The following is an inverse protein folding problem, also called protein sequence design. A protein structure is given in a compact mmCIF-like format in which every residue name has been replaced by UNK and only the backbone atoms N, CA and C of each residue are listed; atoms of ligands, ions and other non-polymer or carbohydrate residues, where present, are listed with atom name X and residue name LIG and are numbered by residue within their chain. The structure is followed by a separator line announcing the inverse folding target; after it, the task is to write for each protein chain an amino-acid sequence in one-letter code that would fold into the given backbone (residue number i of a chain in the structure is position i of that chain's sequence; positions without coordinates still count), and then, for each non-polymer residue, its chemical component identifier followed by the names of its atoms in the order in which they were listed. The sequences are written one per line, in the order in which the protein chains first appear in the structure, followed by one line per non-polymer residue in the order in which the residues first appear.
data_IF_990131740040
#
_entry.id   IF_990131740040
#
_cell.length_a   1.000
_cell.length_b   1.000
_cell.length_c   1.000
_cell.angle_alpha   90.00
_cell.angle_beta   90.00
_cell.angle_gamma   90.00
#
_symmetry.space_group_name_H-M   'P 1'
#
loop_
_entity.id
_entity.type
_entity.pdbx_description
1 polymer ?
#
# COMPACT_ATOMS: atom_id res chain seq x y z
N UNK A 1 -12.30 6.72 14.93
CA UNK A 1 -10.45 6.65 14.61
C UNK A 1 -9.44 6.63 15.90
N UNK A 2 -8.52 5.82 16.50
CA UNK A 2 -8.09 6.38 17.39
C UNK A 2 -6.42 6.70 17.02
N UNK A 3 -5.39 7.81 17.53
CA UNK A 3 -4.14 7.81 17.26
C UNK A 3 -3.33 7.70 18.60
N UNK A 4 -2.32 7.05 18.34
CA UNK A 4 -1.21 6.88 19.44
C UNK A 4 0.01 7.37 18.90
N UNK A 5 0.98 7.91 19.47
CA UNK A 5 2.16 7.71 18.83
C UNK A 5 3.36 7.72 20.11
N UNK A 6 4.76 7.11 19.85
CA UNK A 6 5.43 6.44 20.76
C UNK A 6 6.44 6.89 20.03
N UNK A 7 7.51 7.60 20.78
CA UNK A 7 9.21 7.56 20.47
C UNK A 7 9.93 6.61 20.90
N UNK A 8 10.80 6.62 20.59
CA UNK A 8 12.07 5.42 20.54
C UNK A 8 12.70 5.76 21.30
N UNK A 9 12.74 7.35 21.83
CA UNK A 9 13.43 8.11 22.60
C UNK A 9 13.04 9.07 23.02
N UNK A 10 12.33 9.63 24.52
CA UNK A 10 11.89 10.60 24.48
C UNK A 10 12.84 11.57 25.60
N UNK A 11 14.44 11.47 25.67
CA UNK A 11 15.55 12.23 26.23
C UNK A 11 16.28 11.98 25.54
N UNK A 12 16.71 13.88 24.83
CA UNK A 12 17.98 14.04 23.71
C UNK A 12 18.82 15.06 24.92
N UNK A 13 20.18 14.91 24.55
CA UNK A 13 21.41 15.51 24.98
C UNK A 13 21.30 16.81 24.40
N UNK A 14 21.37 17.97 25.23
CA UNK A 14 21.69 19.43 24.86
C UNK A 14 22.61 19.61 23.70
N UNK A 15 22.37 20.62 22.97
CA UNK A 15 23.54 20.87 21.64
C UNK A 15 24.21 19.64 21.18
N UNK A 16 23.65 18.24 21.05
CA UNK A 16 23.63 17.22 20.61
C UNK A 16 23.12 17.03 19.11
N UNK A 17 23.82 16.75 18.08
CA UNK A 17 22.23 16.22 17.17
C UNK A 17 22.35 15.00 17.06
N UNK A 18 20.82 14.57 17.01
CA UNK A 18 20.17 13.38 17.08
C UNK A 18 18.94 12.76 16.21
N UNK A 19 18.78 12.05 16.25
CA UNK A 19 17.22 11.08 15.31
C UNK A 19 16.46 10.66 16.57
N UNK A 20 14.87 10.84 15.93
CA UNK A 20 14.16 10.51 16.74
C UNK A 20 13.03 10.02 15.94
N UNK A 21 13.29 8.49 16.24
CA UNK A 21 11.74 7.86 15.83
C UNK A 21 10.34 7.84 16.26
N UNK A 22 9.53 7.55 15.78
CA UNK A 22 8.33 7.79 16.33
C UNK A 22 7.56 6.97 15.44
N UNK A 23 6.90 5.79 16.48
CA UNK A 23 6.05 5.09 16.30
C UNK A 23 4.55 5.60 16.05
N UNK A 24 3.87 5.64 14.88
CA UNK A 24 2.25 6.30 15.01
C UNK A 24 1.47 5.09 14.81
N UNK A 25 0.39 4.61 15.46
CA UNK A 25 -0.82 3.70 15.87
C UNK A 25 -1.53 4.28 15.40
N UNK A 26 -2.44 4.40 14.08
CA UNK A 26 -3.91 4.43 13.72
C UNK A 26 -4.89 2.96 13.70
N UNK A 27 -5.83 3.67 14.68
CA UNK A 27 -6.92 2.25 14.61
C UNK A 27 -8.46 2.61 14.49
N UNK A 28 -8.74 1.74 13.52
CA UNK A 28 -10.38 1.90 12.52
C UNK A 28 -11.56 1.45 13.46
N UNK A 29 -12.19 2.55 13.68
CA UNK A 29 -13.40 2.11 14.59
C UNK A 29 -13.31 0.93 13.97
N UNK A 30 -14.33 0.20 14.65
CA UNK A 30 -15.21 -1.18 14.03
C UNK A 30 -16.07 -1.15 13.27
N UNK A 31 -16.91 -2.73 12.01
CA UNK A 31 -17.71 -1.94 11.41
C UNK A 31 -18.96 -1.67 11.94
N UNK A 32 -19.59 -0.92 11.31
CA UNK A 32 -20.91 -0.62 12.37
C UNK A 32 -21.99 -1.45 12.29
N UNK A 33 -23.05 -1.39 13.27
CA UNK A 33 -23.54 -2.82 13.82
C UNK A 33 -24.62 -3.10 12.59
N UNK A 34 -24.94 -4.69 12.46
CA UNK A 34 -25.48 -5.17 11.08
C UNK A 34 -26.53 -4.96 10.84
N UNK A 35 -27.24 -3.41 11.48
CA UNK A 35 -28.54 -3.10 11.20
C UNK A 35 -28.24 -1.97 10.60
N UNK A 36 -27.59 -1.24 10.91
CA UNK A 36 -27.25 0.05 9.69
C UNK A 36 -26.75 -0.13 8.22
N UNK A 37 -27.52 0.25 7.11
CA UNK A 37 -27.23 -0.22 5.55
C UNK A 37 -25.61 0.72 5.73
N UNK A 38 -25.03 -0.14 4.98
CA UNK A 38 -23.41 0.41 4.17
C UNK A 38 -23.55 1.47 3.69
N UNK A 39 -22.81 2.49 3.28
CA UNK A 39 -22.63 3.31 1.54
C UNK A 39 -22.24 2.21 0.50
N UNK A 40 -22.89 2.62 -0.47
CA UNK A 40 -22.63 1.83 -1.52
C UNK A 40 -21.06 2.22 -2.24
N UNK A 41 -20.49 0.77 -1.94
CA UNK A 41 -19.73 0.89 -2.96
C UNK A 41 -19.32 1.18 -4.62
N UNK A 42 -18.58 1.91 -4.95
CA UNK A 42 -17.99 2.22 -6.65
C UNK A 42 -16.62 1.27 -6.88
N UNK A 43 -17.02 0.16 -7.23
CA UNK A 43 -16.17 -0.38 -8.00
C UNK A 43 -15.74 -0.68 -9.54
N UNK A 44 -14.34 -0.38 -9.92
CA UNK A 44 -14.33 0.18 -11.44
C UNK A 44 -13.01 -1.51 -11.37
N UNK A 45 -13.28 -2.45 -12.45
CA UNK A 45 -12.02 -3.04 -12.91
C UNK A 45 -11.89 -2.84 -14.49
N UNK A 46 -10.14 -2.42 -14.58
CA UNK A 46 -9.72 -2.29 -15.57
C UNK A 46 -9.24 -3.51 -16.35
N UNK A 47 -9.21 -4.48 -16.98
CA UNK A 47 -8.88 -5.92 -17.20
C UNK A 47 -8.38 -5.88 -18.47
N UNK A 48 -6.74 -5.99 -18.74
CA UNK A 48 -6.21 -6.44 -19.41
C UNK A 48 -6.59 -8.05 -20.27
N UNK A 49 -6.99 -7.82 -21.87
CA UNK A 49 -7.39 -8.90 -22.23
C UNK A 49 -6.41 -8.90 -23.74
N UNK A 50 -5.30 -8.66 -23.83
CA UNK A 50 -4.21 -8.42 -24.52
C UNK A 50 -4.15 -10.45 -25.06
N UNK A 51 -3.11 -10.59 -25.92
CA UNK A 51 -2.53 -11.92 -26.29
C UNK A 51 -1.96 -12.52 -25.29
N UNK A 52 -1.26 -12.39 -24.38
CA UNK A 52 -0.65 -13.00 -23.61
C UNK A 52 -1.28 -13.47 -22.39
N UNK A 53 -2.52 -12.99 -21.96
CA UNK A 53 -3.80 -13.17 -21.44
C UNK A 53 -4.35 -14.33 -21.73
N UNK A 54 -4.55 -14.63 -22.79
CA UNK A 54 -5.04 -16.03 -23.44
C UNK A 54 -4.91 -17.49 -22.42
N UNK A 55 -6.19 -18.31 -22.13
CA UNK A 55 -5.98 -19.08 -21.38
C UNK A 55 -6.23 -19.23 -20.12
N UNK A 56 -5.45 -19.90 -19.45
CA UNK A 56 -5.60 -19.87 -17.66
C UNK A 56 -6.03 -18.34 -17.10
N UNK A 57 -5.05 -17.92 -17.82
CA UNK A 57 -5.21 -16.22 -17.26
C UNK A 57 -6.49 -15.36 -17.64
N UNK A 58 -7.07 -15.54 -18.65
CA UNK A 58 -8.65 -15.01 -18.88
C UNK A 58 -9.53 -15.43 -18.21
N UNK A 59 -9.45 -17.28 -18.07
CA UNK A 59 -10.37 -17.98 -17.65
C UNK A 59 -10.45 -17.66 -15.73
N UNK A 60 -9.17 -17.43 -15.04
CA UNK A 60 -8.82 -17.54 -14.03
C UNK A 60 -9.57 -16.07 -13.36
N UNK A 61 -9.30 -14.76 -14.59
CA UNK A 61 -9.93 -13.53 -14.28
C UNK A 61 -11.33 -12.94 -14.17
N UNK A 62 -11.89 -13.90 -15.38
CA UNK A 62 -13.50 -14.16 -15.40
C UNK A 62 -13.65 -14.32 -14.28
N UNK A 63 -13.22 -15.76 -13.84
CA UNK A 63 -14.23 -16.73 -12.58
C UNK A 63 -14.07 -15.38 -11.06
N UNK A 64 -12.82 -14.98 -11.26
CA UNK A 64 -12.64 -13.82 -10.22
C UNK A 64 -13.68 -13.33 -10.40
N UNK A 65 -13.69 -12.40 -11.30
CA UNK A 65 -14.82 -11.04 -11.43
C UNK A 65 -16.29 -11.56 -11.07
N UNK A 66 -16.49 -13.13 -11.98
CA UNK A 66 -17.69 -13.79 -11.43
C UNK A 66 -18.01 -13.43 -9.97
N UNK A 67 -17.32 -14.11 -9.46
CA UNK A 67 -17.25 -14.21 -7.54
C UNK A 67 -17.20 -13.30 -7.02
N UNK A 68 -16.73 -12.16 -7.49
CA UNK A 68 -16.89 -10.67 -7.14
C UNK A 68 -18.12 -10.31 -7.09
N UNK A 69 -18.67 -9.89 -8.65
CA UNK A 69 -20.28 -9.98 -8.89
C UNK A 69 -20.81 -10.53 -7.47
N UNK A 70 -20.85 -11.36 -7.40
CA UNK A 70 -22.04 -12.24 -6.20
C UNK A 70 -21.71 -11.72 -4.85
N UNK A 71 -20.81 -10.96 -4.54
CA UNK A 71 -20.44 -10.34 -3.05
C UNK A 71 -20.76 -8.71 -2.88
N UNK A 72 -21.05 -8.46 -4.24
CA UNK A 72 -21.45 -6.63 -4.26
C UNK A 72 -23.19 -6.72 -3.81
N UNK A 73 -23.41 -5.86 -3.18
CA UNK A 73 -24.66 -5.52 -3.63
C UNK A 73 -25.43 -5.11 -4.65
N UNK A 74 -26.89 -5.33 -5.08
CA UNK A 74 -27.57 -4.33 -6.15
C UNK A 74 -27.23 -2.98 -6.21
N UNK A 75 -26.94 -2.82 -4.77
CA UNK A 75 -27.13 -1.10 -4.75
C UNK A 75 -25.35 -0.29 -4.79
N UNK A 76 -24.54 -1.32 -4.60
CA UNK A 76 -23.15 -1.32 -5.08
C UNK A 76 -23.16 -0.63 -6.56
N UNK A 77 -21.95 0.03 -7.04
CA UNK A 77 -21.35 0.19 -8.39
C UNK A 77 -20.61 -0.65 -8.78
N UNK A 78 -20.68 -1.12 -9.68
CA UNK A 78 -19.81 -1.81 -10.77
C UNK A 78 -19.40 -1.85 -12.05
N UNK A 79 -18.41 -1.59 -12.60
CA UNK A 79 -18.18 -1.34 -14.02
C UNK A 79 -16.85 -2.13 -14.28
N UNK A 80 -16.60 -2.23 -15.64
CA UNK A 80 -15.37 -3.07 -16.51
C UNK A 80 -15.34 -2.46 -17.27
N UNK A 81 -14.35 -2.07 -17.88
CA UNK A 81 -13.30 -1.70 -19.26
C UNK A 81 -12.29 -2.66 -19.25
N UNK A 82 -12.55 -3.63 -20.64
CA UNK A 82 -11.79 -4.12 -20.95
C UNK A 82 -10.71 -3.76 -21.84
N UNK A 83 -9.32 -3.77 -22.37
CA UNK A 83 -8.27 -3.16 -22.92
C UNK A 83 -7.40 -4.42 -23.32
N UNK A 84 -7.37 -3.94 -24.69
CA UNK A 84 -5.72 -4.63 -25.67
C UNK A 84 -5.35 -3.25 -26.52
N UNK A 85 -5.42 -3.59 -27.92
CA UNK A 85 -5.17 -2.59 -28.57
C UNK A 85 -6.56 -1.85 -29.01
N UNK A 86 -7.70 -2.21 -27.89
CA UNK A 86 -8.49 -1.22 -28.04
C UNK A 86 -9.31 -1.36 -26.86
N UNK A 87 -9.66 -0.14 -26.45
CA UNK A 87 -10.43 -0.30 -24.94
C UNK A 87 -11.86 -0.29 -25.34
N UNK A 88 -12.99 -0.97 -24.46
CA UNK A 88 -14.09 -1.41 -24.54
C UNK A 88 -14.80 -1.59 -23.46
N UNK A 89 -16.32 -0.77 -22.91
CA UNK A 89 -16.54 -0.79 -21.79
C UNK A 89 -17.54 -1.92 -21.63
N UNK A 90 -16.79 -2.95 -21.10
CA UNK A 90 -17.79 -4.35 -20.95
C UNK A 90 -19.04 -4.31 -20.28
N UNK A 91 -19.35 -3.66 -18.94
CA UNK A 91 -20.32 -3.25 -17.98
C UNK A 91 -20.61 -1.75 -17.85
N UNK A 92 -21.03 -1.13 -17.98
CA UNK A 92 -20.78 0.48 -18.01
C UNK A 92 -21.11 0.57 -16.22
N UNK A 93 -19.95 1.58 -15.94
CA UNK A 93 -20.36 1.49 -14.14
C UNK A 93 -21.84 2.22 -13.68
N UNK A 94 -22.11 1.47 -12.97
CA UNK A 94 -23.75 1.91 -12.04
C UNK A 94 -24.15 1.28 -11.02
N UNK A 95 -25.14 0.53 -10.30
CA UNK A 95 -25.50 0.04 -9.91
C UNK A 95 -26.21 -1.14 -10.52
N UNK A 96 -25.68 -2.60 -9.66
CA UNK A 96 -25.43 -3.77 -9.87
C UNK A 96 -26.77 -4.44 -9.77
N UNK A 97 -27.66 -3.72 -10.74
CA UNK A 97 -29.32 -4.35 -10.46
C UNK A 97 -29.11 -5.58 -11.31
N UNK A 98 -28.18 -5.47 -12.55
CA UNK A 98 -28.43 -6.93 -13.40
C UNK A 98 -27.47 -7.90 -13.30
N UNK A 99 -27.07 -8.75 -11.98
CA UNK A 99 -25.91 -9.47 -11.90
C UNK A 99 -26.14 -10.38 -13.30
N UNK A 100 -26.34 -11.71 -13.59
CA UNK A 100 -26.59 -12.04 -14.85
C UNK A 100 -26.14 -11.98 -15.87
N UNK A 101 -26.67 -10.52 -16.44
CA UNK A 101 -26.55 -9.85 -17.48
C UNK A 101 -24.55 -9.34 -17.32
N UNK A 102 -24.36 -8.88 -16.06
CA UNK A 102 -23.07 -8.20 -16.34
C UNK A 102 -21.66 -9.96 -15.96
N UNK A 103 -22.11 -10.53 -15.86
CA UNK A 103 -21.77 -12.26 -15.86
C UNK A 103 -21.36 -13.00 -17.13
N UNK A 104 -22.51 -12.59 -17.70
CA UNK A 104 -22.54 -13.39 -19.22
C UNK A 104 -21.57 -12.32 -20.33
N UNK A 105 -21.58 -10.84 -20.02
CA UNK A 105 -21.03 -10.21 -20.52
C UNK A 105 -19.26 -10.58 -20.44
N UNK A 106 -18.94 -10.57 -18.85
CA UNK A 106 -17.39 -11.30 -18.73
C UNK A 106 -17.32 -12.49 -19.46
N UNK A 107 -17.91 -13.72 -19.11
CA UNK A 107 -17.92 -14.58 -19.75
C UNK A 107 -17.64 -14.58 -21.12
N UNK A 108 -18.26 -13.93 -21.63
CA UNK A 108 -17.93 -13.44 -23.29
C UNK A 108 -16.44 -13.19 -23.87
N UNK A 109 -15.82 -12.31 -22.51
CA UNK A 109 -14.64 -11.85 -23.24
C UNK A 109 -13.43 -13.03 -23.51
N UNK A 110 -13.16 -12.55 -24.47
CA UNK A 110 -11.65 -13.37 -25.48
C UNK A 110 -10.67 -12.45 -25.51
N UNK A 111 -9.11 -13.35 -24.95
CA UNK A 111 -7.92 -12.45 -24.66
C UNK A 111 -7.24 -12.25 -26.30
N UNK A 112 -7.07 -11.22 -27.01
CA UNK A 112 -6.77 -10.32 -28.06
C UNK A 112 -5.88 -8.99 -28.70
N UNK A 113 -4.93 -9.11 -29.41
CA UNK A 113 -4.52 -7.86 -29.38
C UNK A 113 -2.84 -7.20 -28.92
N UNK A 114 -2.73 -6.62 -28.79
CA UNK A 114 -1.54 -5.95 -27.84
C UNK A 114 -2.11 -5.07 -27.06
N UNK A 115 -1.27 -4.16 -26.05
CA UNK A 115 -1.46 -4.17 -24.52
C UNK A 115 -1.26 -2.55 -24.36
N UNK A 116 -2.26 -1.63 -24.75
CA UNK A 116 -3.05 -0.04 -24.62
C UNK A 116 -2.87 0.01 -22.94
N UNK A 117 -2.02 -0.50 -22.25
CA UNK A 117 -2.87 -0.26 -20.68
C UNK A 117 -3.14 1.00 -19.87
N UNK A 118 -2.29 2.49 -20.88
CA UNK A 118 -3.11 3.82 -20.51
C UNK A 118 -4.27 3.92 -21.04
N UNK A 119 -4.73 3.92 -22.29
CA UNK A 119 -5.85 4.12 -22.37
C UNK A 119 -6.94 3.45 -21.55
N UNK A 120 -6.39 1.96 -21.41
CA UNK A 120 -7.55 1.44 -20.39
C UNK A 120 -7.86 2.01 -19.10
N UNK A 121 -6.49 1.96 -18.48
CA UNK A 121 -6.61 2.69 -17.38
C UNK A 121 -7.26 4.11 -17.19
N UNK A 122 -7.17 5.22 -18.37
CA UNK A 122 -7.95 6.34 -18.16
C UNK A 122 -9.14 6.47 -18.56
N UNK A 123 -9.85 5.62 -19.39
CA UNK A 123 -10.91 5.04 -19.78
C UNK A 123 -12.05 4.00 -18.76
N UNK A 124 -11.02 3.60 -17.46
CA UNK A 124 -11.54 3.68 -16.29
C UNK A 124 -11.84 4.29 -15.00
N UNK A 125 -10.95 5.10 -15.01
CA UNK A 125 -11.02 6.18 -14.61
C UNK A 125 -12.34 7.31 -14.86
N UNK A 126 -12.62 7.49 -16.15
CA UNK A 126 -13.48 8.36 -16.73
C UNK A 126 -14.97 7.33 -16.13
N UNK A 127 -15.08 6.26 -16.55
CA UNK A 127 -16.52 5.69 -15.90
C UNK A 127 -16.48 5.45 -14.47
N UNK A 128 -14.99 4.84 -13.36
CA UNK A 128 -15.47 5.61 -12.10
C UNK A 128 -15.65 7.24 -11.51
N UNK A 129 -15.14 8.09 -12.25
CA UNK A 129 -16.27 9.26 -12.17
C UNK A 129 -17.02 9.36 -12.47
N UNK A 130 -17.78 8.88 -13.31
CA UNK A 130 -19.47 8.87 -13.98
C UNK A 130 -20.38 8.20 -12.66
N UNK A 131 -19.52 7.41 -12.36
CA UNK A 131 -20.32 6.36 -10.92
C UNK A 131 -20.06 6.68 -9.60
N UNK A 132 -18.53 7.48 -9.06
CA UNK A 132 -18.62 8.04 -8.18
C UNK A 132 -19.01 8.80 -7.64
N UNK A 133 -20.02 8.58 -6.33
CA UNK A 133 -20.53 10.08 -5.63
C UNK A 133 -19.23 10.46 -4.55
N UNK A 134 -19.92 11.06 -3.07
CA UNK A 134 -18.91 11.26 -2.19
C UNK A 134 -18.25 10.47 -1.89
N UNK A 135 -18.89 9.23 -1.93
CA UNK A 135 -18.34 7.79 -1.06
C UNK A 135 -16.92 7.80 -1.84
N UNK A 136 -16.76 8.44 -3.04
CA UNK A 136 -15.32 8.10 -3.83
C UNK A 136 -15.70 6.98 -4.68
N UNK A 137 -14.56 6.28 -5.67
CA UNK A 137 -14.26 4.67 -6.13
C UNK A 137 -13.21 4.23 -6.33
N UNK A 138 -13.20 2.61 -6.40
CA UNK A 138 -12.09 2.13 -6.51
C UNK A 138 -11.58 1.57 -7.47
N UNK A 139 -10.35 1.93 -8.47
CA UNK A 139 -10.21 1.23 -9.44
C UNK A 139 -9.28 0.26 -9.64
N UNK A 140 -9.62 -1.05 -9.81
CA UNK A 140 -8.75 -2.42 -9.40
C UNK A 140 -8.34 -2.59 -11.17
N UNK A 141 -6.77 -2.32 -11.47
CA UNK A 141 -6.08 -2.37 -13.18
C UNK A 141 -5.74 -4.16 -12.96
N UNK A 142 -6.27 -4.86 -13.71
CA UNK A 142 -5.38 -6.14 -14.20
C UNK A 142 -4.83 -6.41 -15.13
N UNK A 143 -3.49 -6.58 -14.88
CA UNK A 143 -2.43 -7.14 -16.60
C UNK A 143 -1.32 -7.84 -16.44
N UNK A 144 -1.51 -8.77 -17.13
CA UNK A 144 -0.36 -9.77 -17.00
C UNK A 144 0.75 -9.52 -17.87
N UNK A 145 0.96 -8.01 -18.99
CA UNK A 145 1.72 -7.61 -20.06
C UNK A 145 2.07 -6.47 -19.48
N UNK A 146 3.75 -5.87 -20.79
CA UNK A 146 4.03 -4.61 -20.74
C UNK A 146 3.45 -3.81 -21.38
N UNK A 147 2.91 -2.64 -20.88
CA UNK A 147 2.62 -1.74 -21.27
C UNK A 147 3.61 -1.36 -23.18
N UNK A 148 2.60 -1.77 -24.05
CA UNK A 148 3.82 -1.24 -25.19
C UNK A 148 3.25 -0.12 -26.18
N UNK A 149 1.98 0.48 -25.98
CA UNK A 149 1.59 1.77 -26.84
C UNK A 149 0.85 2.69 -25.84
N UNK A 150 0.64 3.61 -26.16
CA UNK A 150 0.03 5.20 -24.76
C UNK A 150 1.27 5.85 -24.12
N UNK A 151 1.07 5.63 -22.64
CA UNK A 151 2.11 6.87 -21.96
C UNK A 151 2.63 5.27 -21.05
N UNK A 152 3.44 4.88 -21.13
CA UNK A 152 4.38 3.88 -20.80
C UNK A 152 5.34 4.17 -19.45
N UNK A 153 5.58 5.26 -19.09
CA UNK A 153 6.48 5.96 -18.50
C UNK A 153 5.36 6.27 -17.01
N UNK A 154 6.33 5.37 -16.09
CA UNK A 154 6.09 5.37 -14.85
C UNK A 154 5.63 6.50 -13.48
N UNK A 155 6.38 7.71 -13.68
CA UNK A 155 6.40 8.72 -13.23
C UNK A 155 5.39 9.63 -13.61
N UNK A 156 4.64 9.34 -15.15
CA UNK A 156 3.63 10.24 -15.24
C UNK A 156 2.00 9.02 -14.94
N UNK A 157 2.23 7.92 -14.97
CA UNK A 157 1.16 7.22 -14.53
C UNK A 157 0.85 7.06 -13.15
N UNK A 158 2.17 7.62 -12.32
CA UNK A 158 1.72 7.88 -10.92
C UNK A 158 1.55 9.14 -10.80
N UNK A 159 1.65 10.58 -11.53
CA UNK A 159 0.88 11.18 -11.25
C UNK A 159 -0.70 11.62 -11.85
N UNK A 160 -0.70 10.78 -12.94
CA UNK A 160 -2.75 10.34 -13.25
C UNK A 160 -3.31 9.62 -11.93
N UNK A 161 -2.55 8.90 -11.16
CA UNK A 161 -2.79 7.87 -10.20
C UNK A 161 -3.45 9.05 -8.98
N UNK A 162 -2.13 9.72 -9.03
CA UNK A 162 -2.11 10.67 -7.89
C UNK A 162 -3.13 11.81 -7.82
N UNK A 163 -3.40 11.92 -8.98
CA UNK A 163 -4.45 13.60 -9.63
C UNK A 163 -6.16 12.77 -9.36
N UNK A 164 -6.54 11.37 -9.92
CA UNK A 164 -7.26 10.81 -9.48
C UNK A 164 -7.94 10.50 -8.25
N UNK A 165 -6.55 10.11 -7.22
CA UNK A 165 -6.78 9.80 -5.75
C UNK A 165 -7.48 11.45 -5.04
N UNK A 166 -7.08 12.61 -5.21
CA UNK A 166 -7.51 14.03 -5.03
C UNK A 166 -8.70 14.20 -5.35
N UNK A 167 -9.05 13.16 -6.30
CA UNK A 167 -10.78 13.58 -6.67
C UNK A 167 -11.34 12.08 -5.94
N UNK A 168 -10.67 11.70 -5.05
CA UNK A 168 -11.48 10.10 -4.21
C UNK A 168 -11.44 9.44 -5.00
N UNK A 169 -10.79 8.57 -6.37
CA UNK A 169 -10.48 7.65 -7.00
C UNK A 169 -9.24 6.92 -6.27
N UNK A 170 -9.24 5.50 -5.91
CA UNK A 170 -8.00 5.01 -5.27
C UNK A 170 -8.39 4.21 -6.65
N UNK A 171 -6.61 3.76 -6.85
CA UNK A 171 -6.12 2.95 -7.71
C UNK A 171 -5.84 1.54 -7.30
N UNK A 172 -5.78 0.24 -7.09
CA UNK A 172 -4.91 -1.06 -7.01
C UNK A 172 -4.71 -1.39 -8.34
N UNK A 173 -3.42 -2.19 -7.79
CA UNK A 173 -3.06 -3.20 -9.42
C UNK A 173 -2.68 -4.61 -9.03
N UNK A 174 -3.29 -5.47 -10.08
CA UNK A 174 -2.90 -6.26 -9.76
C UNK A 174 -2.14 -7.40 -10.97
N UNK A 175 -1.02 -7.45 -10.87
CA UNK A 175 0.05 -8.36 -11.84
C UNK A 175 0.03 -9.38 -11.90
N UNK A 176 -0.54 -10.11 -12.74
CA UNK A 176 -0.40 -11.26 -13.25
C UNK A 176 0.70 -12.40 -14.01
N UNK A 177 1.25 -13.37 -13.55
CA UNK A 177 2.48 -14.33 -14.39
C UNK A 177 3.31 -13.67 -14.15
N UNK A 178 4.63 -13.52 -14.62
CA UNK A 178 5.90 -13.03 -14.59
C UNK A 178 5.94 -11.66 -15.70
N UNK A 179 5.23 -11.36 -16.40
CA UNK A 179 5.39 -11.33 -17.57
C UNK A 179 4.32 -9.76 -17.57
N UNK A 180 4.37 -9.08 -16.42
CA UNK A 180 3.48 -7.76 -16.42
C UNK A 180 4.43 -6.83 -15.90
N UNK A 181 4.80 -5.28 -15.94
CA UNK A 181 5.76 -4.21 -15.59
C UNK A 181 5.20 -3.79 -14.53
N UNK A 182 6.53 -4.57 -13.29
CA UNK A 182 6.19 -3.97 -11.86
C UNK A 182 6.70 -2.62 -11.37
N UNK A 183 7.14 -1.96 -12.44
CA UNK A 183 7.39 -0.50 -12.73
C UNK A 183 5.87 0.43 -12.23
N UNK A 184 5.42 -0.24 -13.42
CA UNK A 184 3.97 1.05 -13.87
C UNK A 184 2.55 0.62 -12.79
N UNK A 185 2.70 -0.73 -12.53
CA UNK A 185 1.81 -1.76 -11.57
C UNK A 185 2.08 -1.19 -10.67
N UNK A 186 3.10 -0.71 -9.96
CA UNK A 186 3.36 -0.17 -8.69
C UNK A 186 3.17 1.40 -8.63
N UNK A 187 3.47 1.96 -9.77
CA UNK A 187 3.34 3.34 -9.41
C UNK A 187 1.92 3.78 -9.47
N UNK A 188 1.06 3.16 -10.54
CA UNK A 188 0.10 2.95 -10.15
C UNK A 188 -1.08 3.13 -8.86
N UNK A 189 -0.56 1.76 -8.45
CA UNK A 189 -0.60 1.86 -6.76
C UNK A 189 -0.64 2.47 -6.01
N UNK A 190 0.99 2.78 -6.08
CA UNK A 190 1.53 4.16 -4.91
C UNK A 190 0.73 5.87 -5.00
N UNK A 191 0.77 5.66 -6.77
CA UNK A 191 -0.38 7.03 -7.02
C UNK A 191 -1.51 7.52 -6.31
N UNK A 192 -2.00 6.46 -6.72
CA UNK A 192 -3.40 5.77 -6.40
C UNK A 192 -3.89 5.66 -4.70
N UNK A 193 -2.70 5.60 -3.74
CA UNK A 193 -2.81 5.16 -2.46
C UNK A 193 -3.89 3.48 -2.46
N UNK A 194 -3.34 2.71 -3.18
CA UNK A 194 -4.22 1.45 -3.43
C UNK A 194 -3.35 0.46 -2.94
N UNK A 195 -3.86 -0.84 -3.20
CA UNK A 195 -2.89 -2.12 -3.43
C UNK A 195 -2.13 -2.80 -4.51
N UNK A 196 -0.76 -2.88 -4.26
CA UNK A 196 -0.25 -3.57 -5.34
C UNK A 196 -0.11 -5.15 -4.82
N UNK A 197 -0.52 -5.99 -6.08
CA UNK A 197 -0.85 -7.20 -5.89
C UNK A 197 -0.18 -8.18 -7.07
N UNK A 198 0.32 -9.19 -6.43
CA UNK A 198 1.03 -9.93 -7.57
C UNK A 198 0.32 -11.10 -7.59
N UNK A 199 -0.19 -12.21 -8.73
CA UNK A 199 -0.54 -13.54 -8.34
C UNK A 199 0.18 -14.12 -9.75
N UNK A 200 1.25 -15.01 -9.15
CA UNK A 200 1.74 -16.23 -10.15
C UNK A 200 0.56 -17.50 -10.94
N UNK A 201 0.09 -17.52 -10.62
CA UNK A 201 -1.09 -18.67 -10.92
C UNK A 201 -2.53 -18.22 -11.10
N UNK A 202 -3.62 -18.54 -11.63
CA UNK A 202 -4.93 -17.68 -11.17
C UNK A 202 -5.75 -18.21 -10.29
N UNK A 203 -5.78 -19.32 -9.31
CA UNK A 203 -6.07 -19.28 -8.12
C UNK A 203 -5.88 -18.46 -7.19
N UNK A 204 -4.31 -17.71 -6.94
CA UNK A 204 -4.12 -17.03 -6.41
C UNK A 204 -4.94 -15.58 -6.60
N UNK A 205 -4.69 -15.13 -8.02
CA UNK A 205 -5.43 -14.23 -8.34
C UNK A 205 -6.60 -13.70 -7.55
N UNK A 206 -7.54 -14.75 -8.07
CA UNK A 206 -8.55 -15.28 -8.00
C UNK A 206 -9.26 -15.16 -6.50
N UNK A 207 -7.66 -15.34 -5.42
CA UNK A 207 -7.91 -15.07 -3.86
C UNK A 207 -7.45 -13.20 -3.45
N UNK A 208 -6.65 -12.91 -4.41
CA UNK A 208 -6.10 -11.80 -4.27
C UNK A 208 -7.69 -10.46 -4.08
N UNK A 209 -8.20 -10.95 -5.57
CA UNK A 209 -9.40 -9.75 -5.84
C UNK A 209 -10.42 -10.31 -5.01
N UNK A 210 -10.64 -11.00 -4.31
CA UNK A 210 -11.43 -11.30 -3.33
C UNK A 210 -11.39 -10.64 -2.16
N UNK A 211 -10.07 -10.44 -2.10
CA UNK A 211 -9.44 -9.71 -0.56
C UNK A 211 -9.75 -8.64 -0.59
N UNK A 212 -9.52 -7.71 -1.96
CA UNK A 212 -9.46 -6.76 -2.34
C UNK A 212 -10.57 -5.70 -1.97
N UNK A 213 -11.76 -6.54 -2.57
CA UNK A 213 -13.08 -6.69 -2.50
C UNK A 213 -13.44 -6.61 -0.69
N UNK A 214 -13.64 -7.69 -0.31
CA UNK A 214 -13.91 -7.86 0.94
C UNK A 214 -13.35 -6.29 1.56
N UNK A 215 -12.05 -5.78 1.54
CA UNK A 215 -11.46 -5.38 2.41
C UNK A 215 -12.64 -3.26 1.52
N UNK A 216 -13.02 -3.28 0.29
CA UNK A 216 -14.00 -2.01 -0.05
C UNK A 216 -14.72 -2.31 0.42
N UNK A 217 -15.85 -3.04 0.80
CA UNK A 217 -17.00 -3.56 1.22
C UNK A 217 -16.91 -3.35 2.74
N UNK A 218 -15.68 -3.59 3.46
CA UNK A 218 -15.71 -2.95 5.04
C UNK A 218 -14.41 -1.76 5.33
N UNK A 219 -15.12 -0.84 4.55
CA UNK A 219 -14.29 0.56 5.14
C UNK A 219 -14.97 0.82 5.47
N UNK A 220 -14.67 1.88 6.81
CA UNK A 220 -14.91 2.54 7.80
C UNK A 220 -14.72 3.83 7.44
N UNK A 221 -13.51 4.23 6.97
CA UNK A 221 -13.15 5.57 6.60
C UNK A 221 -12.25 5.86 5.02
N UNK A 222 -12.38 6.75 4.28
CA UNK A 222 -11.53 7.42 3.69
C UNK A 222 -10.82 8.50 3.32
N UNK A 223 -9.75 8.96 2.37
CA UNK A 223 -9.85 9.96 2.34
C UNK A 223 -8.55 10.36 3.70
N UNK A 224 -8.00 9.29 4.47
CA UNK A 224 -7.21 9.30 5.24
C UNK A 224 -6.04 10.33 4.97
N UNK A 225 -5.62 11.42 5.40
CA UNK A 225 -4.43 12.17 5.86
C UNK A 225 -3.43 11.75 6.68
N UNK A 226 -2.26 11.85 6.72
CA UNK A 226 -1.35 12.15 8.30
C UNK A 226 -0.48 13.47 7.67
N UNK A 227 -0.70 14.76 8.42
CA UNK A 227 0.40 15.69 8.11
C UNK A 227 1.10 16.05 9.60
N UNK A 228 2.35 16.09 8.92
CA UNK A 228 3.64 16.26 9.61
C UNK A 228 3.85 17.57 10.13
N UNK A 229 3.74 18.07 10.85
CA UNK A 229 4.00 19.57 11.24
C UNK A 229 5.39 20.06 12.13
N UNK A 230 6.64 19.90 11.42
CA UNK A 230 7.58 20.08 12.04
C UNK A 230 8.13 21.33 13.02
N UNK A 231 8.65 21.51 13.97
CA UNK A 231 9.15 23.05 15.01
C UNK A 231 10.27 23.35 14.45
N UNK A 232 11.00 24.36 14.33
CA UNK A 232 12.38 24.98 14.16
C UNK A 232 13.34 23.71 14.91
N UNK A 233 12.82 22.80 15.80
CA UNK A 233 13.61 22.10 16.53
C UNK A 233 13.64 21.22 15.44
N UNK A 234 13.19 21.39 14.39
CA UNK A 234 13.61 19.71 13.70
C UNK A 234 13.70 20.44 12.58
N UNK A 235 15.07 19.63 11.64
CA UNK A 235 15.49 20.02 10.51
C UNK A 235 14.98 19.76 9.09
N UNK A 236 14.93 18.25 9.12
CA UNK A 236 13.79 17.07 8.33
C UNK A 236 13.25 16.19 9.27
N UNK A 237 12.41 15.66 8.22
CA UNK A 237 11.14 14.86 8.35
C UNK A 237 11.48 13.73 7.67
N UNK A 238 11.37 12.16 7.73
CA UNK A 238 11.51 11.26 6.83
C UNK A 238 10.52 10.12 7.16
N UNK A 239 9.34 10.08 6.55
CA UNK A 239 8.44 8.72 6.12
C UNK A 239 9.01 7.82 5.80
N UNK A 240 9.16 6.57 6.77
CA UNK A 240 9.83 5.51 6.51
C UNK A 240 8.94 4.73 5.86
N UNK A 241 7.41 3.90 5.78
CA UNK A 241 6.86 3.71 5.14
C UNK A 241 6.86 4.07 3.43
N UNK A 242 6.38 3.03 2.58
CA UNK A 242 6.12 3.25 1.21
C UNK A 242 4.75 4.17 0.89
N UNK A 243 4.57 5.36 1.26
CA UNK A 243 3.48 5.84 0.67
C UNK A 243 3.94 7.32 0.10
N UNK A 244 2.61 7.62 -0.28
CA UNK A 244 2.51 9.20 -1.62
C UNK A 244 2.80 10.10 -0.01
N UNK A 245 4.04 10.95 -0.68
CA UNK A 245 4.49 12.14 0.48
C UNK A 245 4.45 12.99 -0.70
N UNK A 246 4.12 13.82 0.12
CA UNK A 246 4.04 15.85 -0.49
C UNK A 246 4.43 16.45 1.02
N UNK A 247 5.16 17.34 0.14
CA UNK A 247 5.78 18.46 0.72
C UNK A 247 5.36 19.91 0.77
N UNK A 248 4.70 20.35 1.77
CA UNK A 248 3.93 21.34 1.80
C UNK A 248 4.15 22.55 2.34
N UNK A 249 3.87 23.59 2.71
CA UNK A 249 4.63 24.77 3.66
C UNK A 249 4.37 24.69 4.68
N UNK A 250 3.77 24.05 5.14
CA UNK A 250 3.61 23.53 6.39
C UNK A 250 3.88 22.07 7.28
N UNK A 251 4.61 21.22 6.43
CA UNK A 251 5.52 20.27 6.75
C UNK A 251 5.41 19.10 5.32
N UNK A 252 4.85 17.90 6.10
CA UNK A 252 4.97 16.69 4.88
C UNK A 252 3.52 16.44 5.43
N UNK A 253 2.78 15.60 4.09
CA UNK A 253 1.67 15.17 4.06
C UNK A 253 1.69 13.54 3.69
N UNK A 254 1.55 12.57 4.11
CA UNK A 254 1.11 11.28 3.80
C UNK A 254 -0.16 10.92 3.84
N UNK A 255 -0.52 10.61 2.64
CA UNK A 255 -1.54 9.80 2.45
C UNK A 255 -1.73 8.62 2.39
N UNK A 256 -2.84 8.08 3.11
CA UNK A 256 -2.93 6.93 3.72
C UNK A 256 -3.91 5.95 3.35
N UNK A 257 -4.96 6.70 2.31
CA UNK A 257 -6.25 6.25 1.61
C UNK A 257 -7.07 5.74 2.34
N UNK A 258 -7.81 4.62 2.35
CA UNK A 258 -8.98 4.15 2.90
C UNK A 258 -8.35 3.28 4.55
N UNK A 259 -9.07 2.99 4.88
CA UNK A 259 -9.14 2.06 6.13
C UNK A 259 -10.30 1.27 6.16
N UNK A 260 -10.03 -0.19 7.16
CA UNK A 260 -11.29 -1.28 7.41
C UNK A 260 -11.42 -1.05 8.43
N UNK A 261 -12.92 -1.86 8.59
CA UNK A 261 -13.09 -1.88 10.45
C UNK A 261 -12.18 -2.83 10.81
N UNK A 262 -11.58 -2.19 12.04
CA UNK A 262 -10.82 -2.60 13.25
C UNK A 262 -9.19 -2.97 12.46
N UNK A 263 -8.81 -2.04 11.70
CA UNK A 263 -7.57 -2.25 11.12
C UNK A 263 -6.50 -1.06 11.78
N UNK A 264 -5.27 -1.91 12.19
CA UNK A 264 -4.43 -1.34 12.88
C UNK A 264 -3.65 -0.96 11.95
N UNK A 265 -3.31 0.40 11.66
CA UNK A 265 -2.32 1.29 11.00
C UNK A 265 -1.06 1.38 11.43
N UNK A 266 0.45 0.97 11.19
CA UNK A 266 1.51 1.61 11.74
C UNK A 266 1.96 2.41 11.02
N UNK A 267 2.73 3.42 11.23
CA UNK A 267 3.47 4.49 10.61
C UNK A 267 5.02 5.00 11.21
N UNK A 268 5.83 4.97 10.84
CA UNK A 268 7.28 5.06 11.58
C UNK A 268 7.73 6.34 10.51
N UNK A 269 8.53 7.31 11.15
CA UNK A 269 8.63 8.62 10.98
C UNK A 269 10.27 8.54 11.92
N UNK A 270 11.07 9.16 11.10
CA UNK A 270 12.27 9.40 11.42
C UNK A 270 12.30 11.07 11.86
N UNK A 271 12.72 11.69 12.83
CA UNK A 271 13.09 13.23 12.87
C UNK A 271 14.36 13.49 13.24
N UNK A 272 15.08 14.41 12.19
CA UNK A 272 16.62 14.83 12.56
C UNK A 272 16.28 16.36 13.17
N UNK A 273 16.79 15.66 14.45
CA UNK A 273 16.99 16.93 15.51
C UNK A 273 18.53 17.55 15.83
N UNK A 274 18.72 18.98 15.39
CA UNK A 274 19.71 19.37 15.70
C UNK A 274 19.80 19.75 16.79
N UNK A 275 21.22 20.33 17.44
CA UNK A 275 21.56 20.48 18.85
C UNK A 275 20.12 21.71 19.33
N UNK A 276 19.59 21.53 20.38
CA UNK A 276 18.65 22.07 20.84
C UNK A 276 19.33 22.92 22.44
N UNK A 277 19.51 24.22 22.25
CA UNK A 277 20.25 24.82 23.46
C UNK A 277 19.34 24.63 24.77
N UNK A 278 18.02 24.78 24.44
CA UNK A 278 17.30 25.29 25.98
C UNK A 278 17.36 23.43 26.43
N UNK A 279 17.46 23.57 27.51
CA UNK A 279 16.73 22.77 28.80
C UNK A 279 14.91 22.17 29.07
N UNK A 280 14.78 21.11 28.81
CA UNK A 280 13.67 21.22 29.37
C UNK A 280 12.53 20.30 27.91
N UNK A 281 11.36 20.46 28.54
CA UNK A 281 10.19 20.04 27.67
C UNK A 281 10.13 20.60 26.49
N UNK A 282 10.74 20.50 25.22
CA UNK A 282 10.67 20.91 23.56
C UNK A 282 9.73 20.40 22.95
N UNK A 283 8.65 20.83 22.32
CA UNK A 283 7.90 20.02 21.35
C UNK A 283 8.74 20.47 19.82
N UNK A 284 8.82 19.03 18.76
CA UNK A 284 9.00 18.62 17.97
C UNK A 284 8.97 18.99 16.70
N UNK A 285 7.09 18.00 17.22
CA UNK A 285 6.42 18.43 15.48
C UNK A 285 4.92 18.17 16.13
N UNK A 286 4.15 18.53 15.51
CA UNK A 286 2.74 18.16 15.68
C UNK A 286 2.38 17.23 14.43
N UNK A 287 1.22 16.16 14.73
CA UNK A 287 0.85 15.17 13.83
C UNK A 287 -0.40 15.89 13.68
N UNK A 288 -1.33 15.91 12.63
CA UNK A 288 -2.58 16.02 11.99
C UNK A 288 -3.01 15.16 11.24
N UNK A 289 -3.88 14.38 12.05
CA UNK A 289 -4.61 12.85 11.13
C UNK A 289 -6.07 13.19 10.97
N UNK A 290 -6.29 13.45 9.69
CA UNK A 290 -7.59 13.59 9.02
C UNK A 290 -7.99 12.84 8.06
N UNK A 291 -9.42 12.55 8.57
CA UNK A 291 -10.26 11.33 7.36
C UNK A 291 -11.41 11.46 7.26
N UNK A 292 -12.13 10.86 6.55
CA UNK A 292 -13.62 11.19 6.22
C UNK A 292 -14.79 9.84 6.72
N UNK A 293 -15.37 9.77 7.87
CA UNK A 293 -16.09 8.29 8.32
C UNK A 293 -17.27 8.21 7.57
N UNK A 294 -16.94 6.64 7.43
CA UNK A 294 -18.08 6.23 6.77
C UNK A 294 -19.38 5.64 7.78
N UNK A 295 -20.69 5.37 7.31
CA UNK A 295 -21.20 6.16 5.72
C UNK A 295 -21.49 7.77 6.34
N UNK A 296 -21.11 8.23 7.18
CA UNK A 296 -21.67 9.68 7.90
C UNK A 296 -20.97 10.54 6.58
N UNK A 297 -20.15 10.74 5.98
CA UNK A 297 -19.07 11.46 5.39
C UNK A 297 -18.66 12.54 5.76
N UNK A 298 -18.16 12.35 6.97
CA UNK A 298 -18.21 13.59 8.79
C UNK A 298 -16.52 13.24 8.15
N UNK A 299 -16.03 14.85 8.09
CA UNK A 299 -14.45 14.97 7.64
C UNK A 299 -14.36 14.99 9.48
N UNK A 300 -13.49 14.02 10.01
CA UNK A 300 -12.80 14.85 11.61
C UNK A 300 -11.18 14.97 11.26
N UNK A 301 -10.51 15.59 12.13
CA UNK A 301 -9.27 15.97 12.52
C UNK A 301 -8.75 15.56 13.79
N UNK A 302 -7.41 15.06 14.10
CA UNK A 302 -7.15 14.69 15.19
C UNK A 302 -6.02 15.37 15.29
N UNK A 303 -5.38 15.95 16.41
CA UNK A 303 -3.79 16.79 16.50
C UNK A 303 -3.06 15.87 18.02
N UNK A 304 -2.01 15.79 17.62
CA UNK A 304 -1.61 15.04 18.51
C UNK A 304 0.06 15.92 18.29
N UNK A 305 0.57 17.05 19.47
CA UNK A 305 2.11 17.55 19.50
C UNK A 305 2.98 16.35 20.11
N UNK A 306 4.09 15.76 19.63
CA UNK A 306 5.25 15.29 19.65
C UNK A 306 6.45 16.26 20.44
N UNK A 307 6.79 15.64 21.65
CA UNK A 307 7.69 16.26 22.42
C UNK A 307 8.43 15.52 23.20
N UNK A 308 9.87 16.13 23.24
CA UNK A 308 11.54 15.31 23.64
C UNK A 308 11.89 16.48 25.36
N UNK A 309 12.52 15.69 26.03
CA UNK A 309 13.13 15.90 27.13
C UNK A 309 14.36 16.67 27.10
N UNK A 310 14.83 17.69 26.89
CA UNK A 310 16.66 18.42 26.36
C UNK A 310 16.78 18.13 27.78
N UNK A 311 18.10 17.04 28.14
CA UNK A 311 19.12 17.43 29.41
C UNK A 311 20.44 17.80 29.11
N UNK A 312 21.18 17.49 30.23
CA UNK A 312 22.62 17.33 29.93
C UNK A 312 22.93 16.11 29.34
N UNK A 313 24.14 16.33 28.73
CA UNK A 313 24.43 15.01 27.77
C UNK A 313 24.61 13.36 29.18
N UNK A 314 25.24 13.49 30.03
CA UNK A 314 25.35 12.90 30.94
C UNK A 314 23.99 12.16 31.72
N UNK A 315 22.79 12.72 31.74
CA UNK A 315 21.59 11.88 32.03
C UNK A 315 20.80 11.23 30.62
N UNK A 316 21.45 12.05 29.49
CA UNK A 316 20.76 11.38 28.19
C UNK A 316 21.47 10.39 28.00
N UNK A 317 23.02 9.98 28.68
CA UNK A 317 23.50 8.91 28.20
C UNK A 317 23.31 7.75 28.57
N UNK A 318 22.38 7.86 30.00
CA UNK A 318 21.69 6.65 30.21
C UNK A 318 20.33 6.40 29.48
N UNK A 319 19.71 7.06 28.20
CA UNK A 319 18.65 6.43 27.78
C UNK A 319 18.37 4.84 27.07
N UNK A 320 17.50 4.33 27.40
CA UNK A 320 17.17 3.06 26.73
C UNK A 320 16.13 3.44 25.67
N UNK A 321 16.04 2.83 24.22
CA UNK A 321 15.10 3.20 23.11
C UNK A 321 13.97 2.20 23.49
N UNK A 322 13.01 2.72 22.99
CA UNK A 322 11.36 1.85 22.72
C UNK A 322 11.75 0.69 22.31
N UNK A 323 11.93 -1.00 22.59
CA UNK A 323 12.04 -1.22 21.61
C UNK A 323 10.99 -2.20 20.81
N UNK A 324 9.86 -1.23 21.10
CA UNK A 324 8.53 -1.28 20.26
C UNK A 324 9.15 -0.91 18.56
N UNK A 325 9.18 0.39 19.29
CA UNK A 325 9.90 1.33 17.77
C UNK A 325 10.84 0.91 17.11
N UNK A 326 11.91 0.71 17.83
CA UNK A 326 13.18 0.37 17.13
C UNK A 326 13.04 -0.90 16.18
N UNK A 327 12.06 -2.25 16.69
CA UNK A 327 11.58 -3.30 15.90
C UNK A 327 10.92 -2.66 14.67
N UNK A 328 10.11 -2.37 14.69
CA UNK A 328 9.07 -1.41 13.48
C UNK A 328 10.00 -0.90 12.95
N UNK A 329 10.95 -0.04 13.34
CA UNK A 329 11.95 0.32 12.12
C UNK A 329 12.92 -0.43 11.68
N UNK A 330 13.15 -1.11 11.97
CA UNK A 330 14.11 -2.35 11.44
C UNK A 330 13.62 -3.24 10.64
N UNK A 331 11.91 -3.46 10.78
CA UNK A 331 10.87 -4.00 10.19
C UNK A 331 10.62 -3.48 8.97
N UNK A 332 10.50 -2.16 8.52
CA UNK A 332 10.13 -1.47 7.19
C UNK A 332 11.54 -0.98 7.07
N UNK A 333 13.19 -1.00 7.13
CA UNK A 333 13.50 -0.89 6.99
C UNK A 333 14.01 -2.01 5.97
N UNK A 334 13.61 -3.35 6.33
CA UNK A 334 14.10 -4.29 5.54
C UNK A 334 13.24 -3.72 4.73
N UNK A 335 12.02 -3.83 4.61
CA UNK A 335 11.03 -3.99 3.35
C UNK A 335 11.77 -2.76 1.82
N UNK A 336 12.06 -1.84 2.69
CA UNK A 336 12.73 -0.61 2.01
C UNK A 336 14.45 -1.30 0.91
N UNK A 337 14.71 -2.59 1.94
CA UNK A 337 16.07 -3.24 1.33
C UNK A 337 15.34 -3.77 0.22
N UNK A 338 14.16 -4.89 0.34
CA UNK A 338 13.37 -5.90 -0.63
C UNK A 338 13.06 -4.83 -2.07
N UNK A 339 12.84 -3.42 -1.43
CA UNK A 339 12.68 -2.61 -2.98
C UNK A 339 13.77 -2.56 -3.52
N UNK A 340 15.01 -1.63 -2.90
CA UNK A 340 16.52 -1.76 -3.74
C UNK A 340 16.71 -3.09 -3.97
N UNK A 341 16.60 -4.39 -4.09
CA UNK A 341 16.87 -5.57 -4.48
C UNK A 341 15.83 -5.74 -5.71
N UNK A 342 14.51 -5.53 -5.32
CA UNK A 342 13.57 -5.40 -6.73
C UNK A 342 14.42 -4.91 -7.50
N UNK A 343 14.76 -3.37 -7.89
CA UNK A 343 15.53 -2.79 -8.68
C UNK A 343 16.50 -3.55 -8.90
N UNK A 344 17.87 -3.65 -8.60
CA UNK A 344 18.88 -4.28 -8.60
C UNK A 344 18.60 -5.55 -9.60
N UNK A 345 17.78 -6.49 -9.55
CA UNK A 345 17.62 -7.50 -9.96
C UNK A 345 16.69 -6.91 -11.29
N UNK A 346 15.65 -6.36 -11.27
CA UNK A 346 15.31 -5.51 -12.84
C UNK A 346 16.60 -5.61 -13.47
N UNK A 347 17.53 -4.42 -13.34
CA UNK A 347 18.39 -4.38 -13.58
C UNK A 347 19.47 -5.27 -14.21
N UNK A 348 19.09 -6.50 -13.42
CA UNK A 348 20.00 -7.53 -13.87
C UNK A 348 21.46 -8.26 -13.19
N UNK A 349 21.55 -6.91 -11.67
CA UNK A 349 22.26 -6.97 -10.87
C UNK A 349 21.87 -7.81 -9.59
N UNK A 350 22.19 -9.11 -9.38
CA UNK A 350 21.69 -10.34 -8.49
C UNK A 350 22.84 -9.74 -7.24
N UNK A 351 24.19 -9.65 -7.52
CA UNK A 351 25.11 -9.45 -6.56
C UNK A 351 24.41 -8.54 -5.93
N UNK A 352 24.45 -7.05 -5.87
CA UNK A 352 23.91 -6.01 -5.22
C UNK A 352 22.72 -6.24 -4.58
N UNK A 353 21.57 -6.92 -5.57
CA UNK A 353 20.41 -7.76 -4.52
C UNK A 353 20.90 -8.58 -3.78
N UNK A 354 21.53 -9.32 -3.50
CA UNK A 354 21.79 -10.28 -2.49
C UNK A 354 22.50 -9.36 -1.82
N UNK A 355 23.45 -8.95 -1.74
CA UNK A 355 23.81 -8.00 -0.39
C UNK A 355 22.55 -7.26 0.20
N UNK A 356 22.06 -6.13 -0.60
CA UNK A 356 20.62 -5.98 0.33
C UNK A 356 19.79 -6.58 0.90
N UNK A 357 19.47 -7.88 0.45
CA UNK A 357 18.51 -9.03 0.77
C UNK A 357 19.35 -9.58 2.48
N UNK A 358 20.52 -9.75 2.23
CA UNK A 358 21.52 -10.48 3.06
C UNK A 358 21.86 -9.61 4.64
N UNK A 359 22.13 -8.11 4.31
CA UNK A 359 21.90 -7.15 4.89
C UNK A 359 20.78 -6.81 6.33
N UNK A 360 19.58 -6.70 4.94
CA UNK A 360 17.97 -6.91 5.71
C UNK A 360 18.15 -7.85 6.81
N UNK A 361 18.65 -9.24 6.29
CA UNK A 361 18.29 -10.60 7.16
C UNK A 361 18.66 -10.49 8.30
N UNK A 362 20.21 -9.70 8.25
CA UNK A 362 20.90 -10.03 9.75
C UNK A 362 19.98 -9.00 10.33
N UNK A 363 19.87 -7.76 9.82
CA UNK A 363 19.60 -6.79 10.76
C UNK A 363 17.97 -7.18 11.14
N UNK A 364 16.82 -7.92 10.99
CA UNK A 364 15.70 -8.28 11.30
C UNK A 364 16.19 -9.22 12.25
N UNK A 365 17.41 -10.40 11.96
CA UNK A 365 17.29 -11.27 12.87
C UNK A 365 17.94 -11.07 13.95
N UNK A 366 18.93 -10.00 14.37
CA UNK A 366 19.74 -9.27 15.35
C UNK A 366 18.13 -8.71 16.21
N UNK A 367 17.47 -7.96 15.51
CA UNK A 367 16.17 -6.98 16.28
C UNK A 367 15.42 -8.04 16.73
N UNK A 368 15.48 -9.35 16.62
CA UNK A 368 14.83 -10.11 17.19
C UNK A 368 14.82 -10.78 19.40
N UNK A 369 16.25 -10.88 19.28
CA UNK A 369 17.01 -11.00 20.74
C UNK A 369 15.98 -9.85 21.54
N UNK A 370 15.70 -8.46 21.50
CA UNK A 370 15.50 -7.43 21.54
C UNK A 370 13.90 -6.58 21.87
N UNK A 371 13.41 -7.87 20.70
CA UNK A 371 12.01 -7.73 20.51
C UNK A 371 10.77 -7.42 21.58
N UNK A 372 9.74 -7.07 21.54
CA UNK A 372 8.31 -7.49 22.18
C UNK A 372 8.16 -8.71 21.74
N UNK A 373 7.66 -9.74 22.41
CA UNK A 373 6.72 -11.28 21.99
C UNK A 373 5.86 -10.79 21.15
N UNK A 374 4.97 -10.18 20.95
CA UNK A 374 3.88 -9.85 20.05
C UNK A 374 4.55 -9.41 18.41
N UNK A 375 6.15 -9.00 18.32
CA UNK A 375 6.80 -8.79 17.49
C UNK A 375 7.62 -9.81 16.87
N UNK A 376 7.89 -10.46 17.66
CA UNK A 376 8.57 -11.81 17.59
C UNK A 376 8.17 -12.81 15.92
N UNK A 377 7.10 -13.04 15.80
CA UNK A 377 6.29 -13.90 15.16
C UNK A 377 6.60 -12.77 13.92
N UNK A 378 6.03 -11.53 13.76
CA UNK A 378 6.26 -10.67 12.33
C UNK A 378 7.73 -10.91 11.76
N UNK A 379 8.84 -10.49 12.54
CA UNK A 379 10.32 -10.44 12.44
C UNK A 379 10.49 -12.10 11.92
N UNK A 380 9.98 -13.04 12.73
CA UNK A 380 10.56 -14.45 11.71
C UNK A 380 9.72 -14.72 10.55
N UNK A 381 8.26 -14.14 10.29
CA UNK A 381 7.83 -14.78 8.71
C UNK A 381 9.21 -13.92 7.81
N UNK A 382 9.77 -12.28 8.49
CA UNK A 382 10.19 -11.63 7.88
C UNK A 382 11.21 -12.23 6.94
N UNK A 383 12.49 -12.70 8.26
CA UNK A 383 14.06 -13.55 8.26
C UNK A 383 13.25 -14.22 6.91
N UNK A 384 12.14 -15.23 7.51
CA UNK A 384 11.62 -16.53 6.18
C UNK A 384 11.34 -15.88 4.90
N UNK A 385 10.61 -15.07 4.30
CA UNK A 385 10.63 -14.13 3.16
C UNK A 385 12.08 -13.86 2.74
N UNK A 386 12.92 -13.06 3.76
CA UNK A 386 14.09 -12.83 3.05
C UNK A 386 15.15 -13.80 2.58
N UNK A 387 15.12 -14.78 3.25
CA UNK A 387 15.85 -16.22 2.67
C UNK A 387 15.15 -16.98 1.86
N UNK A 388 14.17 -16.80 1.66
CA UNK A 388 13.08 -17.25 -0.10
C UNK A 388 13.43 -16.44 -1.06
N UNK A 389 13.63 -15.03 -1.09
CA UNK A 389 14.20 -14.34 -1.93
C UNK A 389 15.98 -13.89 -1.77
N UNK A 390 16.72 -14.66 -1.13
CA UNK A 390 17.93 -14.88 -1.15
C UNK A 390 18.25 -16.34 -2.68
N UNK A 391 17.46 -17.12 -1.55
CA UNK A 391 17.75 -18.22 -2.71
C UNK A 391 16.81 -18.89 -3.84
N UNK A 392 15.82 -17.73 -4.37
CA UNK A 392 15.08 -17.40 -5.87
C UNK A 392 16.37 -16.80 -6.86
N UNK A 393 16.76 -15.62 -5.59
CA UNK A 393 18.08 -14.98 -6.68
C UNK A 393 19.30 -15.62 -6.93
N UNK A 394 20.03 -16.38 -6.24
CA UNK A 394 20.91 -17.74 -6.25
C UNK A 394 21.13 -18.45 -7.11
N UNK A 395 19.33 -19.12 -7.30
CA UNK A 395 18.98 -20.50 -8.28
C UNK A 395 18.88 -19.74 -9.62
N UNK A 396 19.12 -18.04 -9.86
CA UNK A 396 18.72 -17.47 -11.28
C UNK A 396 17.25 -17.48 -11.38
N UNK A 397 16.40 -17.60 -10.36
CA UNK A 397 15.01 -16.90 -10.77
C UNK A 397 14.88 -15.38 -10.47
N UNK A 398 15.12 -14.99 -11.00
CA UNK A 398 15.72 -13.45 -10.96
C UNK A 398 14.08 -12.51 -11.42
N UNK A 399 13.38 -12.73 -12.22
CA UNK A 399 12.19 -12.48 -12.25
C UNK A 399 11.54 -12.52 -11.34
N UNK A 400 11.04 -13.67 -11.19
CA UNK A 400 10.41 -14.44 -9.67
C UNK A 400 10.53 -13.32 -8.85
N UNK A 401 11.68 -13.50 -8.12
CA UNK A 401 12.50 -12.74 -6.90
C UNK A 401 12.25 -11.38 -7.07
N UNK A 402 12.19 -10.82 -8.38
CA UNK A 402 12.33 -9.49 -8.73
C UNK A 402 10.48 -9.07 -8.15
N UNK A 403 9.71 -8.80 -9.12
CA UNK A 403 8.36 -8.84 -8.36
C UNK A 403 7.53 -9.27 -7.12
N UNK A 404 8.01 -10.64 -6.51
CA UNK A 404 7.81 -10.77 -5.26
C UNK A 404 8.57 -9.79 -4.22
N UNK A 405 9.51 -9.49 -4.62
CA UNK A 405 9.90 -8.50 -3.84
C UNK A 405 9.20 -7.00 -3.80
N UNK A 406 9.37 -6.80 -5.17
CA UNK A 406 8.53 -5.51 -5.11
C UNK A 406 7.08 -5.48 -4.09
N UNK A 407 6.10 -6.70 -4.56
CA UNK A 407 4.91 -6.64 -3.62
C UNK A 407 4.61 -6.83 -3.04
N UNK A 408 5.61 -8.01 -2.08
CA UNK A 408 5.40 -7.77 -0.86
C UNK A 408 6.25 -6.74 0.38
N UNK A 409 7.18 -6.14 -0.36
CA UNK A 409 7.42 -5.01 0.56
C UNK A 409 7.16 -3.68 0.21
N UNK A 410 5.71 -3.57 -0.62
CA UNK A 410 4.52 -2.62 -1.31
C UNK A 410 3.80 -3.06 0.14
N UNK A 411 2.92 -4.42 0.55
CA UNK A 411 1.94 -4.04 1.08
C UNK A 411 2.37 -4.36 2.19
N UNK A 412 3.46 -4.72 2.59
CA UNK A 412 4.11 -5.12 4.76
C UNK A 412 4.53 -3.51 4.66
N UNK A 413 4.75 -2.28 3.58
CA UNK A 413 5.52 -1.51 3.77
C UNK A 413 3.71 -0.30 3.96
N UNK A 414 3.62 -0.01 2.97
CA UNK A 414 1.86 0.66 2.75
C UNK A 414 1.00 0.45 3.77
N UNK A 415 0.93 -0.89 4.18
CA UNK A 415 -0.38 -1.17 4.77
C UNK A 415 -0.20 -2.07 6.20
N UNK A 416 1.13 -1.00 6.83
CA UNK A 416 1.94 -2.26 7.77
C UNK A 416 0.88 -2.23 9.13
N UNK A 417 0.72 -3.83 9.57
CA UNK A 417 -0.24 -3.70 11.15
C UNK A 417 -2.03 -3.77 10.44
N UNK A 418 -2.00 -4.06 9.28
CA UNK A 418 -3.36 -4.30 8.40
C UNK A 418 -4.17 -6.03 9.48
N UNK A 419 -4.47 -5.76 9.38
CA UNK A 419 -5.22 -7.66 9.93
C UNK A 419 -5.80 -8.28 8.95
N UNK A 420 -6.02 -7.77 8.47
CA UNK A 420 -6.91 -8.30 7.14
C UNK A 420 -5.42 -8.47 5.91
N UNK A 421 -4.61 -8.97 5.88
CA UNK A 421 -4.05 -8.50 4.77
C UNK A 421 -5.01 -9.09 3.08
N UNK A 422 -4.93 -8.16 2.24
CA UNK A 422 -4.40 -8.75 1.22
C UNK A 422 -3.66 -9.68 0.58
N UNK A 423 -4.22 -10.99 0.62
CA UNK A 423 -3.65 -12.30 0.35
C UNK A 423 -2.26 -12.90 -0.25
N UNK A 424 -1.45 -12.11 0.79
CA UNK A 424 -0.25 -12.36 -0.34
C UNK A 424 0.62 -13.94 0.00
N UNK A 425 0.53 -13.93 -1.69
CA UNK A 425 1.07 -15.70 -1.48
C UNK A 425 1.85 -16.41 -1.02
N UNK A 426 1.63 -16.96 -0.01
CA UNK A 426 2.25 -18.15 1.34
C UNK A 426 3.74 -18.32 0.49
N UNK A 427 4.84 -18.14 0.34
CA UNK A 427 5.78 -19.11 -0.42
C UNK A 427 5.86 -20.42 -0.19
N UNK A 428 5.71 -20.82 -1.82
CA UNK A 428 5.64 -22.62 -2.30
C UNK A 428 5.78 -23.21 -0.59
N UNK A 429 5.26 -23.59 0.27
CA UNK A 429 5.67 -24.70 1.40
C UNK A 429 6.68 -25.52 0.71
N UNK A 430 7.64 -26.01 0.47
CA UNK A 430 8.72 -26.85 0.44
C UNK A 430 8.78 -28.57 0.86
#
# INVERSE_FOLDING_TARGET
MHISAHLDVDVIAVETEDQVSVLIELTAPPAPDNAAPRSPSTLEVVLDRSGSMSGPRIDGAKLALQRLIDRLDPTDNFGLVAFDDRVEIVVPAGPLTDKPSAKAAIGALDARGTTDLSGGYLRGLQEARRAARESGATVLLVSDGHANAGVTDPDRLEGIAADARGRGITTSSLGFGLGYDERIMSALARGGAGSELFAEEPDTAVGLIAGEVEGLLAQTAQAASLLVRPTAAVRAVQVVNDLPVTATADGIVAELGSFYADEIRKIVLVLEVPGIAALGLTQVATLEFTYVELPALKQHTVSVPLHVNVVPGDQAAGRVADPAVRTELVYLRAQQAKRRASTHLSAGDAEAALKEIRAAQESVSRAMADAPPELVADLAEEVESLSYLANETQSGLITRAAKYSSSDAYGKSSKRGRTTPPSTPEPPTL
#
